data_IF_203734901140
#
_entry.id   IF_203734901140
#
_cell.length_a   1.000
_cell.length_b   1.000
_cell.length_c   1.000
_cell.angle_alpha   90.00
_cell.angle_beta   90.00
_cell.angle_gamma   90.00
#
_symmetry.space_group_name_H-M   'P 1'
#
loop_
_entity.id
_entity.type
_entity.pdbx_description
1 polymer ?
#
# COMPACT_ATOMS: atom_id res chain seq x y z
N UNK A 1 -92.66 11.07 -23.38
CA UNK A 1 -92.36 10.25 -22.18
C UNK A 1 -90.96 9.59 -22.18
N UNK A 2 -89.87 10.11 -21.05
CA UNK A 2 -88.50 9.14 -20.91
C UNK A 2 -87.86 9.31 -19.81
N UNK A 3 -88.35 9.15 -18.43
CA UNK A 3 -86.85 9.34 -17.69
C UNK A 3 -87.09 8.15 -16.43
N UNK A 4 -85.84 7.69 -16.48
CA UNK A 4 -85.32 6.27 -15.38
C UNK A 4 -84.27 6.56 -14.88
N UNK A 5 -83.73 5.25 -13.76
CA UNK A 5 -82.95 5.20 -13.12
C UNK A 5 -82.98 6.81 -11.42
N UNK A 6 -82.26 6.46 -10.71
CA UNK A 6 -81.54 4.58 -9.82
C UNK A 6 -82.21 5.04 -8.21
N UNK A 7 -82.15 3.65 -7.63
CA UNK A 7 -82.20 3.20 -6.05
C UNK A 7 -80.89 2.17 -5.59
N UNK A 8 -80.73 1.86 -4.55
CA UNK A 8 -81.24 2.31 -3.76
C UNK A 8 -80.60 2.85 -2.16
N UNK A 9 -80.54 3.36 -1.41
CA UNK A 9 -80.78 4.24 0.18
C UNK A 9 -79.98 3.13 0.99
N UNK A 10 -78.51 3.61 1.43
CA UNK A 10 -78.03 3.73 2.78
C UNK A 10 -78.72 2.51 3.61
N UNK A 11 -78.43 1.71 4.41
CA UNK A 11 -78.42 0.88 5.82
C UNK A 11 -76.98 0.73 6.41
N UNK A 12 -77.01 0.57 8.05
CA UNK A 12 -75.71 0.67 9.12
C UNK A 12 -75.28 -0.86 9.47
N UNK A 13 -74.90 -0.66 10.53
CA UNK A 13 -74.29 -2.31 11.79
C UNK A 13 -73.53 -2.59 11.57
N UNK A 14 -72.98 -2.77 12.85
CA UNK A 14 -71.67 -3.88 13.28
C UNK A 14 -72.47 -5.21 13.99
N UNK A 15 -71.81 -6.45 13.58
CA UNK A 15 -71.82 -7.10 15.13
C UNK A 15 -71.10 -8.64 15.29
N UNK A 16 -70.23 -8.54 15.82
CA UNK A 16 -69.60 -10.00 16.43
C UNK A 16 -69.33 -11.21 15.22
N UNK A 17 -67.97 -11.60 16.57
CA UNK A 17 -67.32 -13.29 15.56
C UNK A 17 -65.41 -12.71 16.62
N UNK A 18 -64.80 -14.04 16.73
CA UNK A 18 -65.19 -15.54 17.62
C UNK A 18 -63.75 -15.94 18.30
N UNK A 19 -63.97 -16.82 18.92
CA UNK A 19 -62.66 -17.65 19.03
C UNK A 19 -61.88 -18.60 18.26
N UNK A 20 -61.09 -19.15 18.59
CA UNK A 20 -59.78 -19.49 19.35
C UNK A 20 -58.55 -20.39 18.74
N UNK A 21 -57.40 -20.48 18.92
CA UNK A 21 -56.37 -21.27 19.43
C UNK A 21 -56.16 -22.70 18.21
N UNK A 22 -54.99 -22.42 17.52
CA UNK A 22 -54.15 -23.82 17.32
C UNK A 22 -53.04 -23.23 15.90
N UNK A 23 -52.10 -23.65 15.67
CA UNK A 23 -50.94 -24.00 16.38
C UNK A 23 -49.61 -23.43 16.21
N UNK A 24 -48.61 -22.80 17.70
CA UNK A 24 -47.44 -22.41 17.41
C UNK A 24 -46.48 -23.51 17.62
N UNK A 25 -46.31 -24.20 15.67
CA UNK A 25 -44.97 -25.47 15.73
C UNK A 25 -44.57 -25.24 14.24
N UNK A 26 -43.71 -24.17 14.09
CA UNK A 26 -42.56 -24.53 12.52
C UNK A 26 -41.53 -24.67 13.49
N UNK A 27 -40.84 -25.67 13.72
CA UNK A 27 -39.26 -24.98 14.36
C UNK A 27 -38.10 -25.07 13.30
N UNK A 28 -37.78 -23.99 13.10
CA UNK A 28 -36.52 -23.62 12.02
C UNK A 28 -35.22 -23.96 13.69
N UNK A 29 -34.69 -25.52 13.76
CA UNK A 29 -34.02 -25.75 14.47
C UNK A 29 -32.36 -24.67 13.99
N UNK A 30 -32.44 -23.56 15.23
CA UNK A 30 -31.34 -22.47 14.87
C UNK A 30 -30.68 -23.25 16.22
N UNK A 31 -29.78 -24.60 16.13
CA UNK A 31 -28.68 -25.24 16.42
C UNK A 31 -27.49 -24.32 17.15
N UNK A 32 -27.84 -24.42 17.78
CA UNK A 32 -25.88 -23.58 19.33
C UNK A 32 -25.45 -23.03 18.39
N UNK A 33 -25.06 -22.20 19.54
CA UNK A 33 -23.62 -21.00 18.75
C UNK A 33 -22.79 -21.74 18.90
N UNK A 34 -22.24 -21.85 17.74
CA UNK A 34 -20.81 -21.97 17.42
C UNK A 34 -20.07 -21.00 17.02
N UNK A 35 -19.42 -20.26 18.45
CA UNK A 35 -18.40 -19.02 18.03
C UNK A 35 -17.14 -19.55 17.18
N UNK A 36 -17.36 -19.44 15.58
CA UNK A 36 -16.71 -18.94 14.94
C UNK A 36 -15.56 -17.90 15.34
N UNK A 37 -13.81 -18.08 16.02
CA UNK A 37 -12.79 -17.17 15.71
C UNK A 37 -12.24 -16.80 14.46
N UNK A 38 -13.30 -16.59 13.81
CA UNK A 38 -12.87 -15.58 12.37
C UNK A 38 -12.54 -14.60 12.78
N UNK A 39 -11.59 -13.45 12.78
CA UNK A 39 -10.72 -12.44 12.94
C UNK A 39 -11.56 -11.66 12.10
N UNK A 40 -11.92 -10.83 12.41
CA UNK A 40 -12.70 -9.78 11.76
C UNK A 40 -11.59 -8.55 11.56
N UNK A 41 -11.04 -9.33 10.69
CA UNK A 41 -10.13 -8.28 10.00
C UNK A 41 -10.27 -6.74 9.93
N UNK A 42 -9.52 -5.86 10.30
CA UNK A 42 -10.35 -4.31 10.09
C UNK A 42 -10.28 -3.88 9.07
N UNK A 43 -11.48 -4.17 8.13
CA UNK A 43 -11.32 -3.36 6.65
C UNK A 43 -11.36 -2.22 6.49
N UNK A 44 -11.28 -1.27 7.65
CA UNK A 44 -10.98 0.17 7.54
C UNK A 44 -9.69 0.25 7.44
N UNK A 45 -8.36 -0.59 6.97
CA UNK A 45 -6.99 -0.29 6.92
C UNK A 45 -7.11 -0.04 5.28
N UNK A 46 -6.92 0.85 4.59
CA UNK A 46 -6.12 0.99 3.38
C UNK A 46 -7.31 1.47 2.04
N UNK A 47 -8.32 1.68 2.39
CA UNK A 47 -9.26 2.11 1.23
C UNK A 47 -8.57 2.65 -0.18
N UNK A 48 -7.61 3.55 0.08
CA UNK A 48 -7.01 4.63 -0.88
C UNK A 48 -6.20 4.22 -1.57
N UNK A 49 -5.61 2.81 -1.38
CA UNK A 49 -4.20 2.69 -1.98
C UNK A 49 -4.68 1.77 -3.20
N UNK A 50 -5.09 2.06 -4.57
CA UNK A 50 -5.35 1.43 -5.42
C UNK A 50 -4.34 0.86 -6.55
N UNK A 51 -3.26 0.62 -6.12
CA UNK A 51 -2.08 -0.05 -6.31
C UNK A 51 -1.86 0.26 -8.21
N UNK A 52 -2.30 1.37 -8.40
CA UNK A 52 -1.97 1.83 -10.03
C UNK A 52 -0.31 2.49 -9.76
N UNK A 53 0.21 2.32 -10.60
CA UNK A 53 1.36 2.64 -11.74
C UNK A 53 1.32 3.81 -11.91
N UNK A 54 2.39 5.04 -10.80
CA UNK A 54 1.90 6.33 -11.54
C UNK A 54 3.21 6.98 -12.34
N UNK A 55 4.24 6.05 -12.18
CA UNK A 55 5.68 6.14 -12.98
C UNK A 55 6.34 4.78 -12.70
N UNK A 56 7.19 4.17 -13.66
CA UNK A 56 8.30 3.22 -13.85
C UNK A 56 9.30 3.54 -14.76
N UNK A 57 10.86 3.62 -14.37
CA UNK A 57 11.71 4.50 -14.70
C UNK A 57 13.27 3.43 -14.40
N UNK A 58 14.19 3.30 -15.60
CA UNK A 58 15.19 2.42 -15.68
C UNK A 58 16.43 3.98 -15.17
N UNK A 59 17.27 3.62 -14.47
CA UNK A 59 18.88 4.27 -14.23
C UNK A 59 19.51 3.37 -13.79
N UNK A 60 20.92 3.72 -14.72
CA UNK A 60 22.21 3.31 -14.57
C UNK A 60 22.83 2.93 -16.48
N UNK A 61 23.38 2.07 -17.07
CA UNK A 61 24.50 2.30 -18.06
C UNK A 61 24.27 1.02 -18.71
N UNK A 62 25.93 0.84 -18.80
CA UNK A 62 26.14 -0.68 -19.57
C UNK A 62 26.46 -1.41 -18.84
N UNK A 63 26.94 -1.38 -17.18
CA UNK A 63 27.13 -1.91 -16.33
C UNK A 63 26.18 -2.79 -15.37
N UNK A 64 26.31 -2.94 -14.14
CA UNK A 64 25.59 -4.03 -12.94
C UNK A 64 25.37 -3.04 -12.33
N UNK A 65 23.93 -2.58 -12.50
CA UNK A 65 23.24 -0.75 -11.46
C UNK A 65 22.32 -1.61 -10.68
N UNK A 66 22.39 -1.71 -9.51
CA UNK A 66 21.68 -2.23 -8.61
C UNK A 66 21.01 -1.16 -7.32
N UNK A 67 19.42 -0.46 -7.41
CA UNK A 67 19.03 -0.33 -6.34
C UNK A 67 18.50 -1.21 -4.93
N UNK A 68 18.85 -0.63 -4.11
CA UNK A 68 19.38 -1.86 -3.12
C UNK A 68 18.66 -1.22 -1.95
N UNK A 69 18.92 0.12 -1.65
CA UNK A 69 17.75 1.03 -0.72
C UNK A 69 16.78 2.14 -0.60
N UNK A 70 15.93 2.57 -0.60
CA UNK A 70 15.03 3.24 -0.90
C UNK A 70 14.58 4.27 0.51
N UNK A 71 14.81 5.71 0.61
CA UNK A 71 14.55 6.56 1.76
C UNK A 71 13.64 7.60 1.34
N UNK A 72 12.44 7.45 1.33
CA UNK A 72 11.59 8.79 0.88
C UNK A 72 11.83 9.88 1.57
N UNK A 73 11.55 11.25 1.14
CA UNK A 73 12.07 12.47 1.32
C UNK A 73 10.73 13.44 1.10
N UNK A 74 10.79 14.93 1.87
CA UNK A 74 9.71 15.49 1.36
C UNK A 74 9.59 15.50 -0.10
N UNK A 75 10.57 15.76 -0.74
CA UNK A 75 10.37 16.46 -2.37
C UNK A 75 10.92 15.02 -3.08
N UNK A 76 10.44 14.17 -2.99
CA UNK A 76 10.82 12.85 -3.63
C UNK A 76 11.59 11.37 -2.98
N UNK A 77 13.02 11.10 -3.58
CA UNK A 77 13.55 9.45 -2.77
C UNK A 77 15.15 9.75 -2.98
N UNK A 78 15.54 9.04 -2.26
CA UNK A 78 16.65 9.12 -1.98
C UNK A 78 17.36 7.42 -2.41
N UNK A 79 17.82 6.88 -3.66
CA UNK A 79 17.87 5.62 -3.50
C UNK A 79 19.67 5.45 -3.45
N UNK A 80 19.58 4.22 -3.54
CA UNK A 80 21.10 3.86 -2.89
C UNK A 80 21.55 2.20 -2.75
N UNK A 81 22.29 1.81 -3.34
CA UNK A 81 22.88 0.77 -3.67
C UNK A 81 24.19 0.72 -4.43
N UNK A 82 24.13 0.01 -5.88
CA UNK A 82 25.74 -0.20 -6.24
C UNK A 82 25.45 -0.07 -7.98
N UNK A 83 26.88 0.64 -8.41
CA UNK A 83 26.64 0.69 -9.47
C UNK A 83 28.14 0.32 -10.17
N UNK A 84 28.22 -0.24 -11.69
CA UNK A 84 29.16 -0.72 -12.77
C UNK A 84 29.09 0.35 -13.63
N UNK A 85 28.59 1.23 -14.26
CA UNK A 85 28.60 1.71 -14.84
C UNK A 85 29.28 3.45 -14.90
N UNK A 86 30.30 3.71 -14.38
CA UNK A 86 30.82 4.96 -14.03
C UNK A 86 32.28 4.36 -14.00
N UNK A 87 32.61 3.25 -13.57
CA UNK A 87 34.02 2.64 -13.71
C UNK A 87 34.00 0.93 -14.33
N UNK A 88 35.41 0.80 -13.82
CA UNK A 88 35.42 -0.92 -14.26
C UNK A 88 35.21 -1.37 -12.46
N UNK A 89 35.09 -0.78 -11.67
CA UNK A 89 34.80 -1.31 -10.54
C UNK A 89 33.19 -1.32 -10.02
N UNK A 90 32.67 -1.88 -9.09
CA UNK A 90 31.47 -2.06 -8.35
C UNK A 90 32.06 -0.71 -6.93
N UNK A 91 30.96 0.86 -7.47
CA UNK A 91 30.89 1.61 -6.91
C UNK A 91 29.87 1.86 -6.06
N UNK A 92 29.64 2.40 -4.45
CA UNK A 92 28.26 2.78 -3.81
C UNK A 92 27.62 3.97 -4.76
N UNK A 93 26.85 3.66 -4.67
CA UNK A 93 25.90 4.21 -5.99
C UNK A 93 24.45 5.31 -4.94
N UNK A 94 24.62 6.51 -5.55
CA UNK A 94 23.28 6.93 -4.64
C UNK A 94 22.46 8.26 -5.95
N UNK A 95 21.43 8.07 -6.21
CA UNK A 95 20.65 9.24 -6.45
C UNK A 95 19.36 10.11 -5.99
N UNK A 96 19.87 10.74 -6.23
CA UNK A 96 17.89 11.44 -5.47
C UNK A 96 17.15 12.30 -6.41
N UNK A 97 16.23 11.49 -6.49
CA UNK A 97 15.04 11.56 -7.77
C UNK A 97 14.03 12.56 -7.14
N UNK A 98 12.97 13.63 -7.52
CA UNK A 98 11.70 13.78 -7.10
C UNK A 98 10.73 12.96 -7.04
N UNK A 99 9.84 13.34 -6.43
CA UNK A 99 8.78 12.78 -6.43
C UNK A 99 8.00 12.25 -7.91
N UNK A 100 8.61 12.43 -9.24
CA UNK A 100 7.85 12.25 -10.67
C UNK A 100 9.23 11.31 -11.24
N UNK A 101 10.17 11.14 -10.38
CA UNK A 101 11.31 10.21 -10.65
C UNK A 101 12.35 10.93 -11.67
N UNK A 102 12.12 12.13 -11.80
CA UNK A 102 13.12 12.83 -12.32
C UNK A 102 14.57 12.71 -11.49
N UNK A 103 15.57 12.35 -11.96
CA UNK A 103 16.78 12.71 -11.39
C UNK A 103 16.85 13.97 -11.17
N UNK A 104 17.52 14.52 -10.05
CA UNK A 104 17.99 15.70 -9.30
C UNK A 104 19.61 15.79 -9.34
N UNK A 105 20.10 14.33 -8.87
CA UNK A 105 20.97 14.23 -9.13
C UNK A 105 22.02 12.64 -8.77
N UNK A 106 22.95 12.21 -9.46
CA UNK A 106 23.46 11.46 -9.55
C UNK A 106 25.31 11.40 -8.70
N UNK A 107 25.60 10.29 -7.66
CA UNK A 107 26.64 10.13 -7.60
C UNK A 107 27.33 9.07 -6.99
N UNK A 108 28.17 8.64 -6.74
CA UNK A 108 29.24 7.37 -6.49
C UNK A 108 30.20 8.33 -5.34
N UNK A 109 30.28 6.81 -4.68
CA UNK A 109 31.25 6.99 -3.48
C UNK A 109 32.22 5.51 -3.60
N UNK A 110 33.70 5.26 -3.39
CA UNK A 110 34.22 4.48 -4.06
C UNK A 110 35.52 4.69 -2.98
N UNK A 111 35.56 3.56 -2.34
CA UNK A 111 37.09 2.99 -1.63
C UNK A 111 37.38 1.78 -1.74
N UNK A 112 38.76 1.63 -1.24
CA UNK A 112 38.93 0.24 -1.57
C UNK A 112 39.10 -0.34 -3.18
N UNK A 113 38.48 -1.53 -2.88
CA UNK A 113 38.60 -2.47 -4.50
C UNK A 113 37.54 -1.91 -5.02
N UNK A 114 36.38 -1.96 -4.04
CA UNK A 114 34.64 -1.27 -4.68
C UNK A 114 33.96 -0.86 -3.41
N UNK A 115 32.61 -0.51 -3.90
CA UNK A 115 32.01 -0.23 -2.38
C UNK A 115 30.87 -0.58 -2.77
N UNK A 116 29.91 -0.47 -1.73
CA UNK A 116 28.37 -0.62 -2.16
C UNK A 116 27.97 -0.14 -0.80
N UNK A 117 26.43 0.45 -1.31
CA UNK A 117 25.80 1.08 -0.35
C UNK A 117 24.21 0.48 0.14
N UNK A 118 24.10 -0.04 1.47
CA UNK A 118 23.17 -0.89 1.52
C UNK A 118 21.56 -0.01 2.70
N UNK A 119 21.83 1.09 3.14
CA UNK A 119 20.98 2.05 3.97
C UNK A 119 21.13 3.50 3.73
N UNK A 120 20.68 4.40 4.21
CA UNK A 120 20.42 5.67 4.40
C UNK A 120 20.00 6.45 5.54
N UNK A 121 20.44 7.70 6.16
CA UNK A 121 19.67 8.21 7.24
C UNK A 121 19.74 9.54 6.48
N UNK A 122 18.72 10.62 6.79
CA UNK A 122 18.91 12.08 6.73
C UNK A 122 19.29 12.69 7.35
N UNK A 123 19.76 13.61 7.18
CA UNK A 123 20.77 14.32 8.75
C UNK A 123 20.29 16.00 8.36
N UNK A 124 20.42 16.98 9.13
CA UNK A 124 19.84 18.01 8.86
C UNK A 124 20.97 19.31 7.36
N UNK A 125 21.62 18.83 7.52
CA UNK A 125 23.16 18.88 6.50
C UNK A 125 23.70 18.21 5.63
N UNK A 126 22.77 16.93 5.03
CA UNK A 126 23.05 15.88 4.04
C UNK A 126 22.74 14.54 4.76
N UNK A 127 22.82 13.51 3.88
CA UNK A 127 22.82 12.36 4.91
C UNK A 127 24.04 11.27 5.18
N UNK A 128 23.98 10.78 6.19
CA UNK A 128 24.52 9.51 6.85
C UNK A 128 24.53 8.07 5.53
N UNK A 129 25.32 7.64 4.79
CA UNK A 129 25.58 6.39 4.05
C UNK A 129 26.03 5.29 4.57
N UNK A 130 25.35 3.91 4.59
CA UNK A 130 26.11 2.64 5.29
C UNK A 130 25.93 2.02 4.36
N UNK A 131 27.32 1.41 4.14
CA UNK A 131 27.28 -0.17 3.41
C UNK A 131 28.30 -1.11 3.92
N UNK A 132 29.51 -1.48 2.17
CA UNK A 132 30.57 -2.08 2.74
C UNK A 132 31.65 -1.73 1.42
N UNK A 133 32.68 -1.82 2.24
CA UNK A 133 33.95 -1.53 1.44
C UNK A 133 34.19 -3.09 1.14
N UNK A 134 35.11 -3.08 -0.62
CA UNK A 134 35.21 -4.18 -0.89
C UNK A 134 36.84 -4.10 -1.17
N UNK A 135 37.31 -5.35 -0.75
CA UNK A 135 38.50 -5.76 -0.71
C UNK A 135 38.79 -6.93 -1.38
N UNK A 136 40.27 -7.21 -2.00
CA UNK A 136 40.78 -8.53 -2.76
C UNK A 136 40.37 -9.68 -1.11
N UNK A 137 39.17 -10.44 -1.39
CA UNK A 137 39.14 -11.64 -0.47
C UNK A 137 38.61 -11.17 1.22
N UNK A 138 38.16 -9.66 1.47
CA UNK A 138 37.83 -9.01 2.50
C UNK A 138 36.61 -8.05 2.36
N UNK A 139 36.16 -7.82 3.29
CA UNK A 139 34.57 -6.54 3.38
C UNK A 139 34.86 -5.78 4.46
N UNK A 140 34.95 -4.96 4.91
CA UNK A 140 35.06 -3.89 5.79
C UNK A 140 33.60 -2.91 5.34
N UNK A 141 32.64 -2.83 6.91
CA UNK A 141 31.85 -1.73 6.81
C UNK A 141 32.27 -0.61 6.75
N UNK A 142 31.07 0.22 5.46
CA UNK A 142 31.48 1.59 4.77
C UNK A 142 30.69 2.35 5.65
N UNK A 143 30.81 3.59 6.01
CA UNK A 143 29.83 4.55 7.00
C UNK A 143 30.42 6.11 5.94
N UNK A 144 29.99 7.05 5.12
CA UNK A 144 30.16 8.24 4.96
C UNK A 144 28.94 8.94 4.71
N UNK A 145 29.40 10.55 5.28
CA UNK A 145 28.58 11.56 5.62
C UNK A 145 28.31 12.58 4.25
N UNK A 146 27.68 12.90 4.12
CA UNK A 146 27.57 14.13 2.98
C UNK A 146 27.30 15.32 3.62
N UNK A 147 27.77 16.36 2.99
CA UNK A 147 27.53 18.06 2.88
C UNK A 147 25.94 18.31 2.25
#
# INVERSE_FOLDING_TARGET
MRTHRIKTTIKSVTIIAVLLLTSAMLLTNTSAAQINPSIQFDNNVASDYTGTLNWEKIYGGSGDDRALYTLPLESGFLVVGSTKSQSDATEGWALLLNSNGNMVWNRTYREGTGTELRYAITLPDGFLLIGNQLLAGDVNGYIAKTD
#
